data_IF_222918846430
#
_entry.id   IF_222918846430
#
_cell.length_a   1.000
_cell.length_b   1.000
_cell.length_c   1.000
_cell.angle_alpha   90.00
_cell.angle_beta   90.00
_cell.angle_gamma   90.00
#
_symmetry.space_group_name_H-M   'P 1'
#
loop_
_entity.id
_entity.type
_entity.pdbx_description
1 polymer ?
#
# COMPACT_ATOMS: atom_id res chain seq x y z
N UNK A 1 47.11 7.31 -50.50
CA UNK A 1 46.27 6.11 -50.21
C UNK A 1 46.29 6.53 -48.98
N UNK A 2 44.76 6.41 -48.75
CA UNK A 2 43.71 6.61 -47.49
C UNK A 2 43.43 5.05 -46.96
N UNK A 3 43.11 4.57 -45.93
CA UNK A 3 42.69 3.72 -45.36
C UNK A 3 41.15 3.58 -44.98
N UNK A 4 40.73 2.91 -45.75
CA UNK A 4 38.85 3.03 -45.64
C UNK A 4 38.92 2.63 -44.21
N UNK A 5 37.47 3.16 -43.49
CA UNK A 5 37.38 2.62 -42.30
C UNK A 5 35.68 2.09 -42.49
N UNK A 6 36.14 0.42 -42.45
CA UNK A 6 34.64 -0.47 -41.92
C UNK A 6 34.05 0.13 -40.87
N UNK A 7 32.80 0.49 -41.44
CA UNK A 7 31.72 0.44 -40.28
C UNK A 7 30.63 -0.46 -40.39
N UNK A 8 31.37 -1.54 -39.05
CA UNK A 8 29.96 -2.70 -38.83
C UNK A 8 29.63 -2.50 -38.04
N UNK A 9 28.72 -2.33 -36.89
CA UNK A 9 27.95 -1.95 -35.68
C UNK A 9 26.17 -1.96 -35.55
N UNK A 10 25.85 -3.02 -36.23
CA UNK A 10 24.19 -3.18 -35.92
C UNK A 10 23.40 -2.96 -34.74
N UNK A 11 23.29 -1.87 -34.27
CA UNK A 11 23.17 -1.93 -33.19
C UNK A 11 21.30 -1.73 -33.36
N UNK A 12 20.56 -3.44 -32.84
CA UNK A 12 19.20 -3.65 -33.24
C UNK A 12 18.94 -3.27 -32.05
N UNK A 13 18.54 -1.89 -32.12
CA UNK A 13 17.26 -1.66 -30.98
C UNK A 13 16.06 -2.42 -31.07
N UNK A 14 15.98 -2.84 -29.60
CA UNK A 14 15.03 -4.34 -29.83
C UNK A 14 13.59 -3.06 -29.39
N UNK A 15 12.88 -2.93 -30.37
CA UNK A 15 11.57 -2.40 -29.69
C UNK A 15 11.23 -3.04 -28.26
N UNK A 16 10.99 -2.22 -27.25
CA UNK A 16 10.29 -2.81 -26.43
C UNK A 16 8.47 -2.90 -26.86
N UNK A 17 7.65 -3.80 -27.22
CA UNK A 17 6.40 -4.06 -27.69
C UNK A 17 5.72 -3.84 -26.61
N UNK A 18 5.25 -2.01 -26.71
CA UNK A 18 4.13 -1.52 -25.82
C UNK A 18 3.12 -2.90 -26.24
N UNK A 19 2.57 -3.56 -24.76
CA UNK A 19 1.16 -4.25 -25.09
C UNK A 19 0.23 -3.73 -25.66
N UNK A 20 -0.36 -4.41 -26.58
CA UNK A 20 -1.75 -3.52 -27.03
C UNK A 20 -2.73 -3.10 -26.38
N UNK A 21 -3.18 -3.08 -25.51
CA UNK A 21 -4.04 -2.82 -23.94
C UNK A 21 -3.85 -2.21 -23.24
N UNK A 22 -4.89 -2.03 -22.28
CA UNK A 22 -4.42 -1.01 -20.44
C UNK A 22 -3.82 -1.95 -20.15
N UNK A 23 -2.71 -1.34 -19.90
CA UNK A 23 -1.32 -1.76 -19.11
C UNK A 23 -1.86 -1.83 -17.78
N UNK A 24 -0.94 -2.72 -16.81
CA UNK A 24 -2.03 -3.38 -15.66
C UNK A 24 -0.53 -3.43 -14.76
N UNK A 25 -0.47 -3.38 -13.41
CA UNK A 25 0.54 -4.12 -12.42
C UNK A 25 -0.14 -3.58 -10.64
N UNK A 26 0.43 -4.31 -10.27
CA UNK A 26 0.26 -4.76 -8.81
C UNK A 26 1.63 -3.22 -8.81
N UNK A 27 1.79 -2.79 -7.41
CA UNK A 27 2.86 -1.53 -7.32
C UNK A 27 3.25 -1.61 -5.39
N UNK A 28 4.26 -2.09 -4.52
CA UNK A 28 4.14 -1.60 -3.52
C UNK A 28 5.40 -0.67 -3.46
N UNK A 29 5.69 -0.28 -2.28
CA UNK A 29 6.73 0.75 -1.76
C UNK A 29 8.07 0.41 -0.53
N UNK A 30 8.90 0.28 -1.11
CA UNK A 30 10.16 0.00 -0.10
C UNK A 30 11.15 1.30 0.15
N UNK A 31 11.80 1.42 1.56
CA UNK A 31 12.45 1.89 2.14
C UNK A 31 13.49 1.78 2.77
N UNK A 32 15.23 2.06 3.03
CA UNK A 32 15.57 1.60 3.96
C UNK A 32 16.48 0.49 3.66
N UNK A 33 17.31 -0.18 4.58
CA UNK A 33 18.19 -0.94 4.31
C UNK A 33 17.23 -2.37 5.22
N UNK A 34 16.16 -2.38 5.89
CA UNK A 34 15.88 -2.73 6.64
C UNK A 34 15.02 -4.06 6.26
N UNK A 35 14.30 -5.27 7.16
CA UNK A 35 14.10 -6.28 6.79
C UNK A 35 12.92 -6.23 5.75
N UNK A 36 12.18 -5.14 5.69
CA UNK A 36 11.08 -5.48 4.58
C UNK A 36 11.07 -5.61 3.66
N UNK A 37 12.29 -5.88 2.97
CA UNK A 37 12.58 -6.45 1.38
C UNK A 37 12.10 -7.90 2.02
N UNK A 38 12.51 -8.68 2.96
CA UNK A 38 11.12 -10.18 3.30
C UNK A 38 10.04 -10.26 2.46
N UNK A 39 9.23 -9.04 3.00
CA UNK A 39 7.89 -8.72 3.03
C UNK A 39 7.57 -8.53 1.60
N UNK A 40 8.39 -7.85 0.81
CA UNK A 40 8.06 -7.83 -0.35
C UNK A 40 8.37 -9.24 -0.92
N UNK A 41 9.35 -10.00 -1.10
CA UNK A 41 9.74 -11.22 -1.67
C UNK A 41 8.25 -12.18 -1.26
N UNK A 42 7.96 -11.90 -0.02
CA UNK A 42 6.75 -13.15 0.27
C UNK A 42 5.38 -12.38 -0.18
N UNK A 43 5.44 -10.70 -0.46
CA UNK A 43 4.17 -10.83 -1.56
C UNK A 43 4.23 -11.00 -3.21
N UNK A 44 5.74 -10.79 -3.53
CA UNK A 44 5.56 -11.15 -4.87
C UNK A 44 6.01 -13.14 -5.00
N UNK A 45 6.47 -13.68 -4.09
CA UNK A 45 5.86 -14.96 -3.93
C UNK A 45 3.80 -15.12 -4.08
N UNK A 46 3.62 -14.57 -3.05
CA UNK A 46 1.78 -14.56 -3.05
C UNK A 46 1.58 -14.59 -4.11
N UNK A 47 1.58 -13.67 -4.74
CA UNK A 47 1.04 -12.98 -6.08
C UNK A 47 1.22 -14.22 -7.64
N UNK A 48 2.58 -14.67 -7.12
CA UNK A 48 2.73 -15.57 -8.40
C UNK A 48 2.02 -17.37 -7.98
N UNK A 49 1.75 -17.45 -6.56
CA UNK A 49 1.36 -18.65 -6.00
C UNK A 49 -0.41 -18.42 -6.68
N UNK A 50 -0.92 -17.18 -6.05
CA UNK A 50 -2.64 -16.93 -6.48
C UNK A 50 -2.46 -16.85 -8.09
N UNK A 51 -1.34 -16.96 -9.24
CA UNK A 51 -1.74 -17.07 -10.54
C UNK A 51 -2.09 -15.63 -11.05
N UNK A 52 -1.94 -14.29 -10.55
CA UNK A 52 -1.66 -12.93 -11.05
C UNK A 52 -0.98 -12.90 -12.24
N UNK A 53 -1.62 -12.32 -13.43
CA UNK A 53 -1.34 -12.32 -15.01
C UNK A 53 -0.40 -10.93 -14.86
N UNK A 54 -0.16 -10.70 -13.71
CA UNK A 54 0.04 -9.07 -13.65
C UNK A 54 1.92 -8.58 -12.90
N UNK A 55 2.30 -8.18 -13.56
CA UNK A 55 4.04 -8.05 -12.94
C UNK A 55 3.75 -6.98 -11.38
N UNK A 56 4.62 -7.10 -10.33
CA UNK A 56 4.55 -6.27 -9.23
C UNK A 56 5.94 -5.57 -9.84
N UNK A 57 5.96 -3.64 -9.53
CA UNK A 57 6.55 -3.16 -9.27
C UNK A 57 6.92 -2.53 -8.36
N UNK A 58 7.87 -2.44 -7.96
CA UNK A 58 8.74 -2.37 -6.55
C UNK A 58 9.29 -0.80 -6.56
N UNK A 59 8.30 0.42 -5.88
CA UNK A 59 8.97 1.45 -5.72
C UNK A 59 9.91 1.45 -4.54
N UNK A 60 11.04 1.60 -4.86
CA UNK A 60 12.16 1.91 -4.15
C UNK A 60 12.55 3.45 -3.61
N UNK A 61 13.20 3.51 -2.58
CA UNK A 61 14.13 5.01 -2.60
C UNK A 61 15.48 4.79 -2.61
N UNK A 62 16.33 5.59 -2.92
CA UNK A 62 17.86 5.57 -3.23
C UNK A 62 18.41 4.98 -2.05
N UNK A 63 18.23 4.94 -0.95
CA UNK A 63 18.44 4.08 0.11
C UNK A 63 18.38 2.83 0.27
N UNK A 64 17.58 1.70 -0.59
CA UNK A 64 17.86 0.65 -0.71
C UNK A 64 18.80 0.17 -1.26
N UNK A 65 19.52 -0.63 -0.71
CA UNK A 65 20.70 -1.29 -0.70
C UNK A 65 20.99 -2.11 -2.28
N UNK A 66 21.95 -2.22 -3.37
CA UNK A 66 21.71 -2.98 -4.01
C UNK A 66 21.89 -4.67 -4.48
N UNK A 67 21.97 -5.03 -2.86
CA UNK A 67 21.97 -6.59 -2.67
C UNK A 67 20.23 -6.37 -2.64
N UNK A 68 19.68 -5.88 -1.78
CA UNK A 68 18.01 -6.03 -1.67
C UNK A 68 17.63 -5.63 -3.39
N UNK A 69 18.02 -5.00 -3.80
CA UNK A 69 17.72 -4.59 -5.32
C UNK A 69 17.63 -6.02 -6.29
N UNK A 70 18.37 -6.59 -6.10
CA UNK A 70 18.94 -7.35 -6.96
C UNK A 70 18.01 -8.75 -6.48
N UNK A 71 17.64 -8.71 -5.14
CA UNK A 71 16.65 -9.83 -4.75
C UNK A 71 15.91 -9.67 -5.14
N UNK A 72 15.05 -8.79 -5.62
CA UNK A 72 13.94 -8.04 -6.32
C UNK A 72 13.93 -8.64 -7.58
N UNK A 73 14.88 -8.00 -8.17
CA UNK A 73 15.17 -8.57 -9.60
C UNK A 73 14.66 -9.90 -9.71
N UNK A 74 15.41 -10.84 -8.60
CA UNK A 74 15.52 -12.34 -8.97
C UNK A 74 14.43 -12.91 -8.45
N UNK A 75 13.37 -11.92 -8.01
CA UNK A 75 11.99 -12.45 -8.21
C UNK A 75 10.93 -12.31 -8.74
N UNK A 76 11.29 -11.93 -10.06
CA UNK A 76 11.19 -11.33 -10.73
C UNK A 76 9.80 -9.68 -11.02
N UNK A 77 10.21 -9.06 -9.80
CA UNK A 77 9.95 -7.89 -9.68
C UNK A 77 10.28 -6.82 -10.85
N UNK A 78 10.01 -5.96 -11.32
CA UNK A 78 10.32 -4.78 -12.18
C UNK A 78 10.65 -3.45 -10.89
N UNK A 79 11.70 -3.20 -10.44
CA UNK A 79 12.16 -2.60 -9.73
C UNK A 79 12.51 -0.94 -10.67
N UNK A 80 11.55 -0.14 -9.72
CA UNK A 80 11.73 1.34 -10.11
C UNK A 80 11.96 2.46 -8.87
N UNK A 81 13.24 2.65 -9.38
CA UNK A 81 13.45 4.01 -8.25
C UNK A 81 12.60 4.70 -8.41
N UNK A 82 12.31 5.72 -7.08
CA UNK A 82 11.78 7.22 -6.82
C UNK A 82 12.35 8.09 -6.01
N UNK A 83 11.84 9.45 -6.02
CA UNK A 83 12.37 10.14 -5.18
C UNK A 83 11.35 10.36 -3.63
N UNK A 84 12.18 10.93 -3.00
CA UNK A 84 11.76 10.93 -1.27
C UNK A 84 11.17 12.12 -1.37
N UNK A 85 9.81 12.27 -0.92
CA UNK A 85 8.84 13.04 -0.62
C UNK A 85 8.66 13.04 0.93
N UNK A 86 8.85 14.59 1.55
CA UNK A 86 8.31 14.70 2.83
C UNK A 86 7.35 15.70 2.85
N UNK A 87 6.69 15.68 3.78
CA UNK A 87 5.45 16.87 4.07
C UNK A 87 6.09 18.38 5.13
N UNK A 88 5.43 19.29 4.86
CA UNK A 88 5.91 20.24 5.59
C UNK A 88 6.87 20.01 6.85
N UNK A 89 7.99 20.62 7.39
CA UNK A 89 7.84 20.62 9.09
C UNK A 89 7.23 20.81 9.63
N UNK A 90 7.39 19.92 10.71
CA UNK A 90 5.79 20.05 11.81
C UNK A 90 6.21 19.94 13.16
N UNK A 91 5.73 19.81 14.18
CA UNK A 91 5.72 19.03 15.61
C UNK A 91 5.32 17.65 15.35
N UNK A 92 4.27 17.52 14.22
CA UNK A 92 3.56 16.03 14.54
C UNK A 92 4.32 15.11 15.35
N UNK A 93 3.58 14.46 16.48
CA UNK A 93 4.22 13.10 16.22
C UNK A 93 3.44 11.99 15.87
N UNK A 94 3.87 11.62 14.47
CA UNK A 94 3.85 10.42 13.84
C UNK A 94 3.54 9.06 15.42
N UNK A 95 2.70 8.22 14.45
CA UNK A 95 2.05 7.14 15.10
C UNK A 95 3.44 6.05 14.89
N UNK A 96 4.23 6.34 14.11
CA UNK A 96 5.51 5.77 13.73
C UNK A 96 6.59 6.41 13.62
N UNK A 97 7.56 6.43 13.89
CA UNK A 97 8.49 7.76 13.15
C UNK A 97 9.02 8.02 11.87
N UNK A 98 8.80 6.40 11.39
CA UNK A 98 8.97 5.77 9.47
C UNK A 98 8.10 6.90 9.11
N UNK A 99 6.61 6.88 9.52
CA UNK A 99 5.64 6.91 8.66
C UNK A 99 5.94 8.43 7.73
N UNK A 100 6.64 9.43 8.12
CA UNK A 100 7.00 10.21 7.41
C UNK A 100 7.90 10.13 5.97
N UNK A 101 8.56 9.11 5.89
CA UNK A 101 8.84 8.57 4.73
C UNK A 101 7.75 7.98 3.38
N UNK A 102 6.59 7.54 4.19
CA UNK A 102 5.28 6.98 3.33
C UNK A 102 4.51 7.83 2.80
N UNK A 103 5.06 9.24 2.85
CA UNK A 103 4.53 9.80 1.92
C UNK A 103 5.25 9.71 0.43
N UNK A 104 6.71 9.32 0.59
CA UNK A 104 6.83 8.59 -0.85
C UNK A 104 6.19 7.97 -2.09
N UNK A 105 4.87 6.86 -1.52
CA UNK A 105 4.11 6.42 -1.99
C UNK A 105 3.33 7.23 -3.29
N UNK A 106 3.36 8.34 -2.65
CA UNK A 106 2.53 9.39 -3.81
C UNK A 106 3.34 9.36 -4.96
N UNK A 107 4.00 9.15 -5.14
CA UNK A 107 5.19 9.14 -6.81
C UNK A 107 4.77 8.16 -7.44
N UNK A 108 4.13 6.95 -7.12
CA UNK A 108 3.50 6.01 -7.66
C UNK A 108 2.62 6.42 -8.81
N UNK A 109 1.83 7.27 -8.56
CA UNK A 109 0.90 8.29 -9.19
C UNK A 109 1.92 8.47 -10.38
N UNK A 110 3.04 8.60 -10.60
CA UNK A 110 3.67 9.35 -11.87
C UNK A 110 3.68 7.92 -13.30
N UNK A 111 3.52 6.51 -12.43
CA UNK A 111 3.64 5.40 -13.24
C UNK A 111 2.47 5.47 -14.39
N UNK A 112 2.26 6.41 -15.79
CA UNK A 112 1.52 6.31 -16.56
C UNK A 112 1.57 5.60 -17.80
N UNK A 113 2.46 4.55 -17.69
CA UNK A 113 2.79 3.85 -18.66
C UNK A 113 1.28 2.41 -18.02
N UNK A 114 1.21 2.78 -16.75
CA UNK A 114 -0.29 1.35 -16.31
C UNK A 114 -1.43 2.64 -16.19
N UNK A 115 -2.35 2.14 -17.52
CA UNK A 115 -3.74 2.22 -17.36
C UNK A 115 -4.40 2.58 -15.95
N UNK A 116 -4.27 1.12 -15.28
CA UNK A 116 -4.54 1.16 -13.47
C UNK A 116 -3.66 0.05 -12.95
N UNK A 117 -3.49 0.57 -11.40
CA UNK A 117 -2.54 -0.35 -10.48
C UNK A 117 -3.32 -0.39 -9.42
N UNK A 118 -2.89 -1.43 -8.70
CA UNK A 118 -2.83 -1.69 -7.14
C UNK A 118 -2.30 -2.03 -6.27
N UNK A 119 -2.02 -1.37 -5.58
CA UNK A 119 -1.00 -0.97 -4.49
C UNK A 119 -1.43 -2.17 -3.52
N UNK A 120 -0.36 -2.42 -2.83
CA UNK A 120 -0.38 -3.17 -1.32
C UNK A 120 1.17 -3.00 -0.84
N UNK A 121 0.56 -2.85 0.71
CA UNK A 121 2.43 -2.78 1.41
C UNK A 121 3.35 -3.61 1.35
N UNK A 122 4.12 -3.57 1.63
CA UNK A 122 5.49 -4.70 1.75
C UNK A 122 5.29 -5.95 2.83
N UNK A 123 4.18 -5.50 3.88
CA UNK A 123 3.74 -6.65 4.86
C UNK A 123 2.31 -7.16 4.89
N UNK A 124 2.12 -6.89 3.84
CA UNK A 124 0.75 -7.93 3.32
C UNK A 124 1.07 -9.21 1.84
N UNK A 125 0.07 -10.14 2.25
CA UNK A 125 0.32 -11.68 2.03
C UNK A 125 -0.83 -11.72 1.31
N UNK A 126 -0.87 -12.32 -0.41
CA UNK A 126 -1.93 -12.40 -1.08
C UNK A 126 -2.25 -14.10 -1.13
N UNK A 127 -3.04 -14.70 -0.90
CA UNK A 127 -3.51 -16.10 -0.70
C UNK A 127 -4.37 -16.23 -2.02
N UNK A 128 -4.92 -15.43 -2.63
CA UNK A 128 -5.56 -15.99 -3.84
C UNK A 128 -5.71 -14.77 -4.96
N UNK A 129 -6.30 -14.96 -6.19
CA UNK A 129 -6.03 -14.15 -7.08
C UNK A 129 -7.54 -12.90 -6.84
N UNK A 130 -6.76 -11.86 -7.30
CA UNK A 130 -7.43 -10.35 -6.99
C UNK A 130 -7.30 -9.63 -8.18
N UNK A 131 -6.78 -10.46 -9.45
CA UNK A 131 -6.85 -9.63 -10.53
C UNK A 131 -7.98 -8.97 -11.39
N UNK A 132 -9.02 -9.52 -10.93
CA UNK A 132 -10.39 -8.54 -11.14
C UNK A 132 -10.58 -7.24 -10.51
N UNK A 133 -10.18 -6.72 -9.58
CA UNK A 133 -10.19 -5.89 -8.86
C UNK A 133 -9.60 -4.63 -10.17
N UNK A 134 -8.82 -5.22 -11.05
CA UNK A 134 -8.38 -4.52 -11.92
C UNK A 134 -9.34 -4.13 -13.45
N UNK A 135 -10.77 -4.64 -13.15
CA UNK A 135 -12.13 -4.63 -13.78
C UNK A 135 -12.97 -3.73 -12.99
N UNK A 136 -12.60 -3.28 -11.67
CA UNK A 136 -13.72 -2.02 -11.15
C UNK A 136 -13.68 -0.82 -12.16
N UNK A 137 -14.73 -0.10 -11.91
CA UNK A 137 -14.85 1.15 -12.89
C UNK A 137 -13.98 2.24 -12.81
N UNK A 138 -13.58 2.98 -13.75
CA UNK A 138 -12.47 4.10 -13.31
C UNK A 138 -13.09 4.98 -12.58
N UNK A 139 -12.12 6.53 -12.85
CA UNK A 139 -12.38 7.56 -11.85
C UNK A 139 -12.70 7.39 -10.11
N UNK A 140 -12.76 6.42 -9.56
CA UNK A 140 -13.05 5.68 -8.46
C UNK A 140 -11.66 5.29 -7.64
N UNK A 141 -11.46 5.64 -6.30
CA UNK A 141 -10.35 5.07 -5.36
C UNK A 141 -10.85 3.72 -4.85
N UNK A 142 -10.64 2.32 -4.61
CA UNK A 142 -11.01 1.69 -4.34
C UNK A 142 -9.81 1.11 -2.61
N UNK A 143 -10.87 1.25 -1.65
CA UNK A 143 -9.87 0.63 -0.73
C UNK A 143 -10.79 -0.01 0.25
N UNK A 144 -10.43 -0.70 1.24
CA UNK A 144 -10.82 -1.61 2.57
C UNK A 144 -11.57 -0.75 3.56
N UNK A 145 -12.22 0.04 4.34
CA UNK A 145 -12.66 0.20 5.38
C UNK A 145 -11.55 0.31 6.62
N UNK A 146 -11.03 0.79 6.95
CA UNK A 146 -10.29 0.53 8.18
C UNK A 146 -10.89 0.17 9.62
N UNK A 147 -10.51 0.49 10.72
CA UNK A 147 -11.56 0.35 12.08
C UNK A 147 -10.91 1.34 12.71
N UNK A 148 -12.01 1.68 13.67
CA UNK A 148 -11.78 2.58 15.18
C UNK A 148 -12.37 2.15 16.16
N UNK A 149 -12.72 0.78 16.44
CA UNK A 149 -13.10 0.31 17.40
C UNK A 149 -11.97 0.27 18.73
N UNK A 150 -10.59 0.77 18.63
CA UNK A 150 -9.77 0.56 19.70
C UNK A 150 -9.40 2.69 19.55
N UNK A 151 -9.93 2.69 20.89
CA UNK A 151 -9.12 4.10 21.64
C UNK A 151 -7.68 4.21 21.57
N UNK A 152 -7.46 5.27 21.03
CA UNK A 152 -5.91 5.23 20.54
C UNK A 152 -5.29 7.09 21.30
N UNK A 153 -4.33 7.36 21.48
CA UNK A 153 -3.83 8.68 21.20
C UNK A 153 -3.79 9.19 20.48
N UNK A 154 -4.70 9.11 19.33
CA UNK A 154 -5.19 9.52 18.12
C UNK A 154 -5.92 10.81 18.41
N UNK A 155 -5.30 12.38 17.85
CA UNK A 155 -6.12 13.34 18.10
C UNK A 155 -7.57 13.59 17.55
N UNK A 156 -8.07 12.38 16.93
CA UNK A 156 -9.41 12.74 16.45
C UNK A 156 -10.29 12.30 17.50
N UNK A 157 -11.71 12.33 17.53
CA UNK A 157 -12.71 12.21 17.98
C UNK A 157 -12.96 10.90 17.84
N UNK A 158 -12.89 10.54 16.56
CA UNK A 158 -13.56 8.58 16.14
C UNK A 158 -12.27 7.87 17.48
N UNK A 159 -11.53 7.67 17.40
CA UNK A 159 -10.31 7.23 17.72
C UNK A 159 -10.72 7.42 19.82
N UNK A 160 -10.63 8.86 20.25
CA UNK A 160 -11.28 8.80 21.32
C UNK A 160 -12.31 8.47 22.42
N UNK A 161 -13.69 8.25 20.97
CA UNK A 161 -14.51 7.35 21.36
C UNK A 161 -14.96 6.09 21.31
N UNK A 162 -13.97 5.60 20.12
CA UNK A 162 -13.44 4.47 19.58
C UNK A 162 -15.34 3.99 18.61
N UNK A 163 -15.71 5.28 18.09
CA UNK A 163 -16.38 5.27 16.53
C UNK A 163 -16.12 4.40 15.93
N UNK A 164 -16.83 3.36 15.38
CA UNK A 164 -15.76 2.40 14.05
C UNK A 164 -17.38 2.38 13.02
N UNK A 165 -16.74 2.75 11.72
CA UNK A 165 -18.00 2.77 10.68
C UNK A 165 -18.21 1.42 9.80
N UNK A 166 -17.37 0.40 10.68
CA UNK A 166 -17.53 -1.29 10.27
C UNK A 166 -18.76 -1.68 11.32
N UNK A 167 -18.94 -1.05 12.46
CA UNK A 167 -19.60 -1.55 13.16
C UNK A 167 -20.26 -0.06 14.29
N UNK A 168 -21.14 0.67 13.19
CA UNK A 168 -21.77 1.87 13.61
C UNK A 168 -22.07 1.72 14.81
N UNK A 169 -22.94 0.42 15.56
CA UNK A 169 -23.98 0.60 16.12
C UNK A 169 -23.71 0.37 17.01
N UNK A 170 -22.32 0.00 17.57
CA UNK A 170 -21.67 -0.51 18.97
C UNK A 170 -21.19 0.93 19.79
N UNK A 171 -20.97 2.02 19.08
CA UNK A 171 -21.05 3.12 19.89
C UNK A 171 -21.23 4.42 18.54
N UNK A 172 -22.25 4.81 19.53
CA UNK A 172 -23.17 5.96 18.52
C UNK A 172 -22.47 7.60 18.32
N UNK A 173 -22.51 7.96 17.47
CA UNK A 173 -21.51 9.37 17.02
C UNK A 173 -22.26 10.24 18.05
N UNK A 174 -21.76 11.01 19.02
CA UNK A 174 -22.52 12.26 19.67
C UNK A 174 -22.33 13.26 18.76
N UNK A 175 -24.05 14.08 18.74
CA UNK A 175 -23.90 15.12 18.04
C UNK A 175 -23.27 16.22 18.37
N UNK A 176 -22.90 15.92 19.66
CA UNK A 176 -21.97 17.62 19.99
C UNK A 176 -20.58 17.63 19.26
N UNK A 177 -20.52 16.22 18.66
CA UNK A 177 -18.95 16.10 17.46
C UNK A 177 -19.56 16.59 16.04
N UNK A 178 -20.29 17.35 15.82
CA UNK A 178 -21.51 17.63 14.78
C UNK A 178 -21.46 16.65 13.43
N UNK A 179 -21.30 16.35 12.20
CA UNK A 179 -21.73 15.10 11.54
C UNK A 179 -21.00 14.11 11.83
N UNK A 180 -21.44 13.29 11.32
CA UNK A 180 -20.77 11.82 11.39
C UNK A 180 -19.27 12.02 10.08
N UNK A 181 -18.22 11.57 10.76
CA UNK A 181 -17.01 11.48 9.65
C UNK A 181 -17.28 11.09 8.30
N UNK A 182 -16.62 11.25 7.69
CA UNK A 182 -16.67 10.67 6.19
C UNK A 182 -15.74 9.37 6.41
N UNK A 183 -16.32 8.17 5.06
CA UNK A 183 -15.23 7.07 5.34
C UNK A 183 -13.92 6.93 5.20
N UNK A 184 -13.95 6.05 5.92
CA UNK A 184 -11.96 6.27 6.22
C UNK A 184 -11.13 4.50 5.70
N UNK A 185 -10.41 4.80 4.79
CA UNK A 185 -9.76 3.53 4.40
C UNK A 185 -8.50 3.49 4.71
N UNK A 186 -8.23 2.16 5.27
CA UNK A 186 -6.62 1.92 5.13
C UNK A 186 -5.91 1.74 4.19
N UNK A 187 -4.81 2.27 4.27
CA UNK A 187 -3.73 2.89 3.11
C UNK A 187 -3.04 1.90 2.79
N UNK A 188 -3.02 0.78 3.06
CA UNK A 188 -2.29 -0.81 2.85
C UNK A 188 -2.46 -1.48 1.56
N UNK A 189 -3.96 -1.37 1.24
CA UNK A 189 -4.45 -2.26 -0.21
C UNK A 189 -5.70 -1.24 -0.84
N UNK A 190 -5.06 -0.12 -2.19
CA UNK A 190 -6.16 0.12 -2.76
C UNK A 190 -5.75 0.19 -4.34
N UNK A 191 -6.67 0.18 -5.12
CA UNK A 191 -6.69 0.23 -6.83
C UNK A 191 -7.24 1.82 -6.95
N UNK A 192 -6.18 2.19 -8.03
CA UNK A 192 -6.29 3.46 -8.64
C UNK A 192 -6.00 3.56 -10.19
N UNK A 193 -5.79 4.31 -10.04
CA UNK A 193 -5.38 4.76 -11.54
C UNK A 193 -4.33 6.03 -11.52
N UNK A 194 -3.10 5.76 -12.08
CA UNK A 194 -1.88 6.51 -12.02
C UNK A 194 -2.25 7.65 -13.74
N UNK A 195 -1.95 8.97 -12.93
CA UNK A 195 -2.19 10.40 -13.76
C UNK A 195 -0.94 11.28 -13.66
N UNK A 196 -0.52 12.21 -14.28
CA UNK A 196 0.48 12.73 -14.18
C UNK A 196 -0.55 14.48 -13.28
N UNK A 197 -2.07 14.91 -14.30
CA UNK A 197 -2.83 16.09 -12.95
C UNK A 197 -2.75 15.42 -11.94
N UNK A 198 -3.27 13.79 -11.30
CA UNK A 198 -3.34 13.94 -9.77
C UNK A 198 -1.83 13.61 -9.62
N UNK A 199 -0.91 13.47 -10.14
CA UNK A 199 0.52 13.17 -9.34
C UNK A 199 0.65 14.79 -9.10
N UNK A 200 0.42 15.50 -10.30
CA UNK A 200 1.37 16.69 -10.09
C UNK A 200 0.29 18.03 -8.58
N UNK A 201 -0.99 17.43 -8.46
CA UNK A 201 -2.05 18.22 -7.63
C UNK A 201 -1.57 17.20 -6.17
N UNK A 202 -1.50 16.27 -5.85
CA UNK A 202 -0.61 15.30 -4.90
C UNK A 202 0.33 16.29 -4.39
N UNK A 203 1.45 15.90 -5.50
CA UNK A 203 2.67 16.91 -4.63
C UNK A 203 2.35 18.38 -4.37
N UNK A 204 1.77 18.85 -5.01
CA UNK A 204 0.99 20.36 -4.71
C UNK A 204 0.48 20.46 -3.10
N UNK A 205 -0.43 19.84 -2.83
CA UNK A 205 -1.01 19.50 -1.77
C UNK A 205 -0.66 18.89 -0.72
N UNK A 206 0.66 18.09 -0.54
CA UNK A 206 1.05 17.36 0.49
C UNK A 206 1.93 18.86 0.68
N UNK A 207 2.74 19.79 -0.25
CA UNK A 207 3.19 20.89 0.63
C UNK A 207 2.84 21.98 1.60
N UNK A 208 1.09 21.89 1.51
CA UNK A 208 0.69 22.83 2.36
C UNK A 208 -0.35 22.02 2.92
N UNK A 209 -0.28 20.80 3.53
CA UNK A 209 -0.93 20.45 4.15
C UNK A 209 -0.07 19.72 5.30
N UNK A 210 -0.49 20.49 6.10
CA UNK A 210 0.41 19.62 7.45
C UNK A 210 -0.06 18.11 8.17
N UNK A 211 1.14 17.42 8.22
CA UNK A 211 1.08 16.56 8.44
C UNK A 211 0.44 15.99 10.00
N UNK A 212 -0.20 14.43 9.81
CA UNK A 212 -1.15 13.97 10.69
C UNK A 212 -0.48 12.55 11.16
N UNK A 213 -1.09 12.57 12.24
CA UNK A 213 -0.53 11.05 13.34
C UNK A 213 0.11 9.81 12.10
N UNK A 214 -1.02 9.53 11.19
CA UNK A 214 -1.43 8.42 10.31
C UNK A 214 -0.37 9.41 8.78
N UNK A 215 -0.17 9.90 9.16
CA UNK A 215 0.90 10.04 7.77
C UNK A 215 0.16 10.42 6.54
N UNK A 216 0.76 9.84 5.38
CA UNK A 216 0.27 9.61 3.90
C UNK A 216 -1.56 8.76 4.21
N UNK A 217 -1.57 7.59 4.75
CA UNK A 217 -2.97 7.60 4.59
C UNK A 217 -4.24 8.67 5.23
N UNK A 218 -3.85 9.37 6.57
CA UNK A 218 -4.69 10.29 6.78
C UNK A 218 -4.77 11.54 5.45
N UNK A 219 -3.77 12.07 4.73
CA UNK A 219 -3.55 12.54 3.66
C UNK A 219 -4.57 12.20 1.96
N UNK A 220 -4.08 11.08 1.75
CA UNK A 220 -5.08 9.98 0.88
C UNK A 220 -6.48 10.10 1.38
N UNK A 221 -6.88 9.89 2.46
CA UNK A 221 -8.27 9.64 3.06
C UNK A 221 -8.83 11.04 2.84
N UNK A 222 -8.19 12.00 3.10
CA UNK A 222 -8.62 13.92 2.44
C UNK A 222 -8.89 14.15 1.18
N UNK A 223 -7.14 13.71 0.18
CA UNK A 223 -7.84 13.52 -0.57
C UNK A 223 -8.44 13.07 -1.47
N UNK A 224 -8.57 11.62 -1.60
CA UNK A 224 -9.72 11.30 -2.21
C UNK A 224 -11.34 10.98 -1.94
N UNK A 225 -11.33 11.68 -0.71
CA UNK A 225 -12.62 11.18 -0.43
C UNK A 225 -14.14 11.45 -0.67
N UNK A 226 -14.17 12.18 -1.52
CA UNK A 226 -15.20 12.39 -2.92
C UNK A 226 -15.09 10.77 -3.72
N UNK A 227 -14.12 10.32 -3.98
CA UNK A 227 -13.79 9.52 -4.83
C UNK A 227 -13.64 8.31 -4.65
N UNK A 228 -13.70 7.49 -3.29
CA UNK A 228 -13.70 6.94 -2.59
C UNK A 228 -14.78 5.82 -2.31
N UNK A 229 -14.44 4.61 -2.82
CA UNK A 229 -15.49 3.49 -2.48
C UNK A 229 -14.89 2.46 -2.20
N UNK A 230 -15.65 1.83 -0.91
CA UNK A 230 -15.26 1.00 -0.08
C UNK A 230 -15.43 -0.75 -0.99
N UNK A 231 -14.43 -1.26 -0.16
CA UNK A 231 -14.65 -2.68 -0.67
C UNK A 231 -14.41 -3.54 0.21
N UNK A 232 -15.09 -4.98 0.02
CA UNK A 232 -14.96 -6.09 1.16
C UNK A 232 -13.41 -5.85 1.97
N UNK A 233 -13.73 -6.31 3.13
CA UNK A 233 -12.45 -6.64 3.80
C UNK A 233 -11.77 -7.72 3.71
N UNK A 234 -12.00 -9.13 2.97
CA UNK A 234 -11.41 -10.26 2.01
C UNK A 234 -10.26 -9.78 1.05
N UNK A 235 -10.11 -8.19 0.69
CA UNK A 235 -9.07 -8.17 -0.19
C UNK A 235 -7.86 -6.76 1.03
N UNK A 236 -8.23 -6.77 2.34
CA UNK A 236 -7.36 -6.11 3.16
C UNK A 236 -7.64 -6.64 4.83
N UNK A 237 -7.56 -7.64 4.75
CA UNK A 237 -7.42 -8.61 6.34
C UNK A 237 -6.38 -7.92 7.08
N UNK A 238 -6.67 -6.31 8.07
CA UNK A 238 -6.10 -6.01 8.92
C UNK A 238 -6.17 -7.19 9.93
N UNK A 239 -5.34 -7.52 10.65
CA UNK A 239 -5.63 -8.58 12.08
C UNK A 239 -6.04 -8.26 12.75
N UNK A 240 -6.24 -7.10 13.46
CA UNK A 240 -7.19 -6.13 14.42
C UNK A 240 -8.47 -6.74 13.99
N UNK A 241 -8.85 -6.86 13.04
CA UNK A 241 -10.62 -7.39 12.25
C UNK A 241 -10.89 -8.69 13.21
N UNK A 242 -9.55 -9.30 13.23
CA UNK A 242 -10.29 -11.52 13.60
C UNK A 242 -10.28 -11.18 15.00
N UNK A 243 -10.33 -10.09 15.65
CA UNK A 243 -10.73 -9.93 17.22
C UNK A 243 -11.72 -8.93 17.80
N UNK A 244 -11.82 -7.61 16.36
CA UNK A 244 -12.11 -6.59 17.15
C UNK A 244 -13.35 -6.89 15.98
N UNK A 245 -13.97 -7.33 14.81
CA UNK A 245 -15.01 -7.75 13.82
C UNK A 245 -15.01 -9.22 13.58
N UNK A 246 -15.16 -10.26 14.18
CA UNK A 246 -15.26 -11.41 13.95
C UNK A 246 -16.69 -11.73 13.25
N UNK A 247 -17.46 -11.02 14.24
CA UNK A 247 -18.94 -11.20 12.92
C UNK A 247 -19.33 -10.61 11.43
N UNK A 248 -17.56 -10.21 10.97
CA UNK A 248 -17.68 -9.56 9.90
C UNK A 248 -16.44 -10.60 8.85
N UNK A 249 -16.04 -11.20 9.16
CA UNK A 249 -14.89 -11.94 8.88
C UNK A 249 -15.06 -13.80 8.82
N UNK A 250 -15.27 -14.05 6.95
CA UNK A 250 -15.13 -15.25 7.17
C UNK A 250 -13.92 -15.93 6.54
N UNK A 251 -13.10 -17.01 7.34
CA UNK A 251 -11.81 -16.95 6.97
C UNK A 251 -11.18 -17.52 5.44
N UNK A 252 -11.99 -18.25 5.33
CA UNK A 252 -12.34 -19.01 4.08
C UNK A 252 -12.09 -18.43 2.72
N UNK A 253 -13.07 -16.76 3.10
CA UNK A 253 -13.22 -16.05 1.56
C UNK A 253 -11.76 -15.33 2.00
N UNK A 254 -11.06 -15.33 2.92
CA UNK A 254 -9.82 -14.24 2.63
C UNK A 254 -8.96 -13.81 1.64
N UNK A 255 -8.60 -13.42 0.73
CA UNK A 255 -7.55 -13.10 -1.00
C UNK A 255 -6.45 -12.71 -0.07
N UNK A 256 -6.53 -11.49 1.15
CA UNK A 256 -5.54 -10.79 1.40
C UNK A 256 -5.63 -10.31 2.72
N UNK A 257 -4.29 -10.62 3.38
CA UNK A 257 -3.72 -10.22 4.79
C UNK A 257 -2.92 -9.39 5.18
N UNK A 258 -3.04 -8.41 5.82
CA UNK A 258 -2.23 -7.38 6.26
C UNK A 258 -2.04 -7.57 7.06
N UNK A 259 -0.35 -7.35 7.69
CA UNK A 259 0.22 -8.13 8.62
C UNK A 259 0.45 -6.12 9.56
N UNK A 260 -0.34 -5.43 9.73
CA UNK A 260 0.05 -3.78 9.57
C UNK A 260 1.09 -3.59 11.40
N UNK A 261 0.64 -4.40 12.33
CA UNK A 261 1.10 -4.34 13.52
C UNK A 261 2.17 -4.75 13.55
N UNK A 262 3.28 -3.67 14.77
CA UNK A 262 4.69 -3.75 14.19
C UNK A 262 5.00 -4.98 14.87
N UNK A 263 4.11 -6.03 15.22
CA UNK A 263 5.19 -7.29 16.32
C UNK A 263 4.52 -8.32 15.76
N UNK A 264 3.60 -8.34 14.28
CA UNK A 264 2.79 -9.34 13.36
C UNK A 264 3.76 -9.72 12.36
N UNK A 265 4.70 -8.86 12.17
CA UNK A 265 5.38 -9.34 10.78
C UNK A 265 6.11 -10.62 10.64
N UNK A 266 5.61 -11.36 9.81
CA UNK A 266 5.51 -13.04 9.50
C UNK A 266 7.18 -13.61 9.90
N UNK A 267 7.68 -12.38 8.73
CA UNK A 267 9.26 -12.78 8.81
C UNK A 267 10.16 -12.66 10.07
N UNK A 268 9.89 -12.14 10.75
CA UNK A 268 9.97 -11.95 12.36
C UNK A 268 10.02 -13.22 13.20
N UNK A 269 9.25 -14.33 12.36
CA UNK A 269 8.48 -15.38 13.55
C UNK A 269 9.67 -16.37 13.56
N UNK A 270 10.09 -16.78 15.10
CA UNK A 270 11.16 -17.38 15.10
C UNK A 270 10.56 -18.42 15.45
N UNK A 271 9.49 -19.21 15.99
CA UNK A 271 8.74 -20.08 16.48
C UNK A 271 8.86 -20.26 18.05
N UNK A 272 9.48 -19.27 18.62
CA UNK A 272 9.51 -19.26 20.36
C UNK A 272 8.62 -19.21 21.08
N UNK A 273 8.37 -19.60 22.16
CA UNK A 273 7.16 -19.52 22.86
C UNK A 273 6.81 -17.92 23.24
N UNK A 274 8.01 -16.91 23.56
CA UNK A 274 7.13 -15.70 23.88
C UNK A 274 6.01 -15.16 22.66
N UNK A 275 6.72 -15.83 20.88
CA UNK A 275 6.45 -15.29 19.97
C UNK A 275 5.01 -15.44 19.64
N UNK A 276 4.99 -17.28 20.73
CA UNK A 276 3.20 -17.81 20.14
C UNK A 276 2.37 -17.65 20.90
N UNK A 277 2.53 -17.08 22.31
CA UNK A 277 1.61 -16.31 22.89
C UNK A 277 0.95 -14.94 22.52
N UNK A 278 1.56 -14.47 21.52
CA UNK A 278 0.62 -12.91 20.95
C UNK A 278 -0.27 -13.32 20.43
N UNK A 279 -1.69 -12.80 20.78
CA UNK A 279 -2.98 -13.20 20.13
C UNK A 279 -2.74 -12.71 18.42
N UNK A 280 -2.02 -12.27 18.08
CA UNK A 280 -1.86 -11.58 16.71
C UNK A 280 -1.12 -12.77 15.98
N UNK A 281 -0.30 -13.71 16.28
CA UNK A 281 0.34 -14.78 16.03
C UNK A 281 -0.68 -15.97 16.27
N UNK A 282 -1.41 -16.16 17.23
CA UNK A 282 -2.40 -17.58 17.40
C UNK A 282 -3.33 -17.56 15.98
N UNK A 283 -3.09 -17.01 15.28
CA UNK A 283 -4.14 -17.25 14.09
C UNK A 283 -3.21 -17.57 12.86
N UNK A 284 -2.11 -17.86 12.85
CA UNK A 284 -1.17 -18.85 11.92
C UNK A 284 -0.48 -20.29 12.21
#
# INVERSE_FOLDING_TARGET
>A
MAPEIISNGNVTSGLIKIPSGPSRAYVTFLAGNGDYVKGVVGLAKGLRKAKSKYPLVVAILPDVPDDHRQILVDQGCIVREIEPLHPPENQTQFAMAYYVINYSKLRIWEFVEYSKMIYLDGDIQVFQNIDHLFDYPDSYFYAVMDCFCEKTWSGTNQYKIGYCQQCPDKVQWPSEFGPKPALYFNAGMFVFEPSLPTYHDLLKTVKVTPPTSFAEQDFLNMYFRDKYKPIPPIYNLVLAMLWRHPENIQLDNIKVVHYCAAGSKPWRFTGEEENMQREDIQFW
#
